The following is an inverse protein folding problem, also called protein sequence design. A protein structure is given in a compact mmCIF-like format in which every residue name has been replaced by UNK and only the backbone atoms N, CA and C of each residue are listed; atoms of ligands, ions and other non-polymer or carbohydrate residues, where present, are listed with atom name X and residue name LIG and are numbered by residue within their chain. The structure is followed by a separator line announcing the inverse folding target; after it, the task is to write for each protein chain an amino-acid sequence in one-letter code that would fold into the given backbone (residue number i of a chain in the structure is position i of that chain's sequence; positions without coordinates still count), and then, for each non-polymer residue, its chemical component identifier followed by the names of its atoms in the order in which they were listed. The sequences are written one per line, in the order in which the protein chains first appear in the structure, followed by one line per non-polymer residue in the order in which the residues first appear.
data_IF_027168671565
#
_entry.id   IF_027168671565
#
_cell.length_a   1.000
_cell.length_b   1.000
_cell.length_c   1.000
_cell.angle_alpha   90.00
_cell.angle_beta   90.00
_cell.angle_gamma   90.00
#
_symmetry.space_group_name_H-M   'P 1'
#
loop_
_entity.id
_entity.type
_entity.pdbx_description
1 polymer ?
#
# COMPACT_ATOMS: atom_id res chain seq x y z
N UNK A 1 -15.35 -19.36 -18.73
CA UNK A 1 -14.86 -20.11 -17.50
C UNK A 1 -14.21 -19.97 -16.91
N UNK A 2 -13.64 -19.70 -15.88
CA UNK A 2 -11.70 -19.91 -15.29
C UNK A 2 -11.86 -21.30 -13.93
N UNK A 3 -11.15 -21.90 -14.60
CA UNK A 3 -11.10 -22.84 -13.27
C UNK A 3 -9.60 -22.56 -12.52
N UNK A 4 -10.03 -22.84 -11.29
CA UNK A 4 -9.23 -22.80 -10.23
C UNK A 4 -9.59 -22.72 -8.69
N UNK A 5 -8.51 -22.76 -7.90
CA UNK A 5 -8.80 -22.94 -6.54
C UNK A 5 -8.39 -21.35 -5.62
N UNK A 6 -9.34 -21.12 -4.59
CA UNK A 6 -9.35 -19.98 -3.82
C UNK A 6 -7.77 -19.59 -3.54
N UNK A 7 -6.87 -18.51 -3.13
CA UNK A 7 -5.90 -18.40 -3.38
C UNK A 7 -5.84 -18.90 -1.23
N UNK A 8 -7.05 -17.94 -0.66
CA UNK A 8 -7.18 -18.56 1.05
C UNK A 8 -7.17 -20.13 1.42
N UNK A 9 -7.30 -20.75 0.12
CA UNK A 9 -7.63 -21.98 0.60
C UNK A 9 -6.60 -23.98 -0.29
N UNK A 10 -5.85 -22.97 -0.98
CA UNK A 10 -4.91 -23.54 -1.79
C UNK A 10 -3.76 -23.82 -0.99
N UNK A 11 -2.82 -24.89 -0.53
CA UNK A 11 -2.09 -25.14 0.08
C UNK A 11 -1.11 -25.53 -0.89
N UNK A 12 -0.85 -25.35 -2.09
CA UNK A 12 0.00 -25.25 -3.33
C UNK A 12 1.03 -24.38 -2.78
N UNK A 13 2.34 -25.06 -3.20
CA UNK A 13 3.81 -24.70 -2.91
C UNK A 13 3.97 -23.16 -3.68
N UNK A 14 3.37 -22.43 -4.34
CA UNK A 14 3.73 -21.53 -5.32
C UNK A 14 2.49 -20.38 -4.81
N UNK A 15 1.76 -20.70 -3.90
CA UNK A 15 0.60 -19.90 -3.07
C UNK A 15 1.39 -18.50 -2.84
N UNK A 16 3.00 -18.74 -2.07
CA UNK A 16 3.41 -17.54 -1.50
C UNK A 16 3.69 -16.48 -3.13
N UNK A 17 4.61 -17.26 -3.81
CA UNK A 17 4.90 -16.56 -4.91
C UNK A 17 3.44 -16.31 -5.75
N UNK A 18 2.19 -16.26 -5.62
CA UNK A 18 1.48 -15.78 -6.46
C UNK A 18 0.39 -14.72 -5.36
N UNK A 19 0.73 -14.64 -4.09
CA UNK A 19 0.41 -13.71 -3.52
C UNK A 19 1.55 -12.77 -3.45
N UNK A 20 2.82 -12.60 -3.67
CA UNK A 20 3.35 -11.71 -4.39
C UNK A 20 3.24 -10.81 -5.51
N UNK A 21 2.81 -11.85 -6.22
CA UNK A 21 1.99 -11.24 -7.52
C UNK A 21 1.00 -10.49 -7.49
N UNK A 22 -0.26 -11.28 -6.58
CA UNK A 22 -0.96 -10.07 -5.95
C UNK A 22 -0.49 -8.82 -5.66
N UNK A 23 0.32 -8.86 -5.19
CA UNK A 23 1.00 -7.43 -4.23
C UNK A 23 1.50 -6.89 -5.31
N UNK A 24 2.27 -7.11 -6.26
CA UNK A 24 2.69 -6.60 -7.69
C UNK A 24 2.02 -6.10 -8.46
N UNK A 25 0.67 -6.50 -8.48
CA UNK A 25 -0.13 -6.05 -9.72
C UNK A 25 -1.10 -4.93 -8.76
N UNK A 26 -1.70 -5.25 -7.82
CA UNK A 26 -2.10 -3.80 -6.83
C UNK A 26 -1.14 -2.61 -6.65
N UNK A 27 0.54 -2.73 -6.48
CA UNK A 27 1.05 -2.13 -6.30
C UNK A 27 1.07 -1.02 -7.62
N UNK A 28 1.09 -1.87 -9.06
CA UNK A 28 1.07 -1.57 -10.18
C UNK A 28 0.25 -0.64 -10.81
N UNK A 29 -1.45 -1.22 -10.72
CA UNK A 29 -2.38 -0.48 -10.30
C UNK A 29 -2.56 0.56 -9.42
N UNK A 30 -2.47 1.30 -8.45
CA UNK A 30 -1.81 2.45 -7.81
C UNK A 30 -0.97 2.78 -7.95
N UNK A 31 0.12 2.94 -8.75
CA UNK A 31 1.12 3.92 -8.66
C UNK A 31 1.72 3.94 -10.25
N UNK A 32 1.11 3.08 -11.46
CA UNK A 32 1.33 2.80 -12.87
C UNK A 32 0.21 3.23 -13.44
N UNK A 33 -0.40 2.07 -13.83
CA UNK A 33 -1.92 2.09 -14.12
C UNK A 33 -3.16 3.28 -14.33
N UNK A 34 -2.94 3.69 -12.86
CA UNK A 34 -3.82 4.31 -12.07
C UNK A 34 -5.45 4.05 -12.40
N UNK A 35 -5.74 2.67 -12.36
CA UNK A 35 -7.11 2.10 -12.11
C UNK A 35 -6.95 1.09 -11.22
N UNK A 36 -7.41 0.58 -10.01
CA UNK A 36 -6.84 0.12 -9.08
C UNK A 36 -8.46 -0.31 -8.39
N UNK A 37 -8.12 -2.01 -8.63
CA UNK A 37 -9.52 -2.68 -8.35
C UNK A 37 -9.63 -2.77 -6.36
N UNK A 38 -10.34 -2.62 -6.23
CA UNK A 38 -11.10 -2.00 -5.22
C UNK A 38 -11.28 -3.14 -3.97
N UNK A 39 -11.19 -4.37 -4.12
CA UNK A 39 -11.67 -5.34 -3.12
C UNK A 39 -10.85 -6.72 -3.22
N UNK A 40 -9.43 -6.59 -3.09
CA UNK A 40 -9.03 -7.23 -3.10
C UNK A 40 -9.02 -9.01 -1.98
N UNK A 41 -10.68 -9.20 -1.54
CA UNK A 41 -10.61 -10.24 -0.54
C UNK A 41 -10.42 -11.40 -1.55
N UNK A 42 -10.35 -12.16 -0.67
CA UNK A 42 -9.93 -13.39 -1.08
C UNK A 42 -10.64 -14.53 -2.08
N UNK A 43 -12.11 -14.22 -2.10
CA UNK A 43 -12.79 -14.64 -3.15
C UNK A 43 -12.61 -14.15 -4.08
N UNK A 44 -11.81 -12.95 -4.60
CA UNK A 44 -11.48 -12.39 -5.98
C UNK A 44 -10.37 -13.42 -6.68
N UNK A 45 -9.53 -13.82 -5.71
CA UNK A 45 -7.80 -14.52 -5.79
C UNK A 45 -7.68 -15.61 -5.94
N UNK A 46 -8.10 -15.93 -7.35
CA UNK A 46 -8.09 -17.65 -7.58
C UNK A 46 -6.45 -17.77 -8.25
N UNK A 47 -6.51 -18.90 -7.95
CA UNK A 47 -5.23 -20.06 -8.28
C UNK A 47 -5.82 -20.88 -9.40
N UNK A 48 -5.15 -20.72 -11.20
CA UNK A 48 -5.69 -21.29 -11.98
C UNK A 48 -5.16 -22.83 -11.77
N UNK A 49 -5.97 -23.64 -12.23
CA UNK A 49 -5.56 -25.16 -12.92
C UNK A 49 -4.00 -24.48 -13.53
N UNK A 50 -3.19 -23.69 -13.97
CA UNK A 50 -1.59 -24.09 -14.89
C UNK A 50 -1.12 -22.97 -13.90
N UNK A 51 -1.52 -22.53 -12.65
CA UNK A 51 -0.42 -22.00 -11.76
C UNK A 51 -0.62 -20.65 -11.92
N UNK A 52 -1.58 -19.76 -12.10
CA UNK A 52 -1.30 -18.32 -12.87
C UNK A 52 -2.35 -17.49 -11.47
N UNK A 53 -2.23 -16.55 -10.99
CA UNK A 53 -3.15 -15.24 -10.39
C UNK A 53 -4.21 -14.83 -11.47
N UNK A 54 -5.54 -15.37 -10.95
CA UNK A 54 -6.92 -14.85 -11.48
C UNK A 54 -7.28 -13.81 -10.64
N UNK A 55 -7.67 -12.59 -10.77
CA UNK A 55 -8.37 -11.70 -10.10
C UNK A 55 -9.64 -11.81 -10.60
N UNK A 56 -10.89 -11.41 -10.03
CA UNK A 56 -11.75 -11.80 -10.46
C UNK A 56 -12.57 -10.55 -10.13
N UNK A 57 -14.00 -10.57 -10.57
CA UNK A 57 -15.04 -9.33 -10.16
C UNK A 57 -14.26 -7.70 -10.42
N UNK A 58 -14.36 -6.92 -11.33
CA UNK A 58 -13.70 -5.85 -11.86
C UNK A 58 -14.99 -4.78 -11.44
N UNK A 59 -16.22 -5.30 -10.88
CA UNK A 59 -17.42 -4.49 -10.67
C UNK A 59 -17.11 -3.36 -9.47
N UNK A 60 -16.08 -3.42 -8.70
CA UNK A 60 -15.61 -1.96 -8.01
C UNK A 60 -13.98 -1.78 -8.23
N UNK A 61 -13.80 -0.71 -9.27
CA UNK A 61 -13.00 -0.22 -9.80
C UNK A 61 -12.71 1.32 -9.35
N UNK A 62 -11.39 1.91 -9.06
CA UNK A 62 -11.47 3.28 -9.15
C UNK A 62 -10.15 3.88 -10.09
N UNK A 63 -10.57 4.76 -10.32
CA UNK A 63 -9.14 6.07 -11.29
C UNK A 63 -8.56 6.65 -10.51
N UNK A 64 -7.47 6.31 -10.05
CA UNK A 64 -6.36 7.13 -9.41
C UNK A 64 -5.77 8.46 -9.83
N UNK A 65 -5.72 9.33 -9.82
CA UNK A 65 -5.88 10.55 -10.42
C UNK A 65 -3.98 10.97 -10.37
N UNK A 66 -3.39 11.25 -11.45
CA UNK A 66 -1.96 11.03 -11.46
C UNK A 66 -1.12 12.05 -10.10
N UNK A 67 -1.89 13.19 -9.80
CA UNK A 67 -1.44 13.97 -8.69
C UNK A 67 -1.30 12.79 -7.06
N UNK A 68 -2.28 11.88 -7.06
CA UNK A 68 -2.22 11.05 -6.18
C UNK A 68 -1.17 10.10 -6.04
N UNK A 69 -0.67 9.60 -7.53
CA UNK A 69 -0.09 8.51 -7.62
C UNK A 69 1.32 9.35 -7.26
N UNK A 70 1.98 10.61 -8.08
CA UNK A 70 3.01 10.82 -7.71
C UNK A 70 3.15 11.65 -6.21
N UNK A 71 2.17 12.11 -5.49
CA UNK A 71 2.10 12.34 -3.88
C UNK A 71 2.38 10.93 -3.05
N UNK A 72 2.19 9.55 -3.82
CA UNK A 72 2.35 8.46 -2.98
C UNK A 72 3.49 7.94 -3.45
N UNK A 73 3.99 8.11 -4.49
CA UNK A 73 5.64 7.98 -5.14
C UNK A 73 6.65 8.79 -3.91
N UNK A 74 6.64 9.97 -4.05
CA UNK A 74 7.01 10.87 -3.06
C UNK A 74 7.58 10.45 -1.95
N UNK A 75 5.90 9.95 -1.23
CA UNK A 75 6.15 10.06 0.08
C UNK A 75 6.79 8.56 0.65
N UNK A 76 7.28 7.51 -0.51
CA UNK A 76 8.03 6.51 -0.39
C UNK A 76 9.01 6.87 -0.57
N UNK A 77 9.10 7.43 -1.39
CA UNK A 77 10.61 7.87 -1.86
C UNK A 77 11.65 8.36 -0.40
N UNK A 78 10.66 9.91 0.08
CA UNK A 78 11.05 10.32 1.56
C UNK A 78 11.30 9.22 2.35
N UNK A 79 10.64 8.05 2.68
CA UNK A 79 10.83 7.71 3.84
C UNK A 79 11.64 6.37 3.97
N UNK A 80 12.25 5.96 1.99
CA UNK A 80 13.29 5.22 2.08
C UNK A 80 14.67 5.86 1.76
N UNK A 81 14.70 7.20 1.95
CA UNK A 81 15.76 7.76 1.92
C UNK A 81 15.84 8.59 3.39
N UNK A 82 15.26 7.85 4.32
CA UNK A 82 15.04 9.35 5.56
C UNK A 82 14.50 10.27 5.97
N UNK A 83 14.23 11.08 4.50
CA UNK A 83 13.98 12.11 4.81
C UNK A 83 12.54 12.80 4.86
N UNK A 84 12.78 12.22 6.80
CA UNK A 84 11.24 12.86 7.38
C UNK A 84 10.96 13.50 7.66
N UNK A 85 11.00 15.58 7.05
CA UNK A 85 11.59 16.68 6.76
C UNK A 85 10.52 16.71 5.61
N UNK A 86 10.25 15.76 5.22
CA UNK A 86 8.99 16.40 3.38
C UNK A 86 7.93 15.34 3.66
N UNK A 87 7.96 14.48 5.26
CA UNK A 87 6.27 13.76 5.50
C UNK A 87 5.42 14.86 5.66
N UNK A 88 5.42 16.07 6.44
CA UNK A 88 4.41 16.97 6.19
C UNK A 88 3.74 17.02 5.00
N UNK A 89 4.91 17.81 4.04
CA UNK A 89 4.30 18.50 2.67
C UNK A 89 3.42 17.15 2.18
N UNK A 90 4.26 15.83 2.21
CA UNK A 90 3.45 14.83 1.81
C UNK A 90 2.33 14.53 1.96
N UNK A 91 1.80 14.54 3.28
CA UNK A 91 0.72 14.02 3.77
C UNK A 91 -0.74 15.23 3.11
N UNK A 92 -0.01 16.93 3.19
CA UNK A 92 -1.00 17.65 2.58
C UNK A 92 -1.47 17.07 1.34
N UNK A 93 -0.24 16.57 0.41
CA UNK A 93 -0.16 16.02 -0.74
C UNK A 93 -1.40 14.89 -1.31
N UNK A 94 -1.65 14.14 0.02
CA UNK A 94 -1.91 12.62 -0.03
C UNK A 94 -3.36 13.28 0.47
N UNK A 95 -3.67 14.54 0.72
CA UNK A 95 -4.95 14.68 1.39
C UNK A 95 -5.18 14.11 2.90
N UNK A 96 -4.06 13.51 3.59
CA UNK A 96 -4.14 13.48 4.65
C UNK A 96 -4.48 14.36 6.14
N UNK A 97 -4.35 15.62 5.65
CA UNK A 97 -4.39 16.95 6.40
C UNK A 97 -5.60 17.62 6.18
N UNK A 98 -6.01 18.11 7.32
CA UNK A 98 -7.16 18.79 7.10
C UNK A 98 -7.08 20.23 6.34
N UNK A 99 -7.89 21.12 5.51
CA UNK A 99 -8.19 21.81 4.60
C UNK A 99 -7.93 23.28 5.31
N UNK A 100 -6.65 23.56 4.94
CA UNK A 100 -5.98 24.80 4.76
C UNK A 100 -5.21 24.43 5.86
N UNK A 101 -4.55 23.31 6.58
CA UNK A 101 -3.54 23.26 7.38
C UNK A 101 -2.23 23.32 6.66
N UNK A 102 -1.45 24.00 7.18
CA UNK A 102 0.17 23.94 6.69
C UNK A 102 1.04 22.53 6.98
N UNK A 103 2.36 22.27 6.77
CA UNK A 103 3.15 21.73 6.67
C UNK A 103 3.91 22.08 8.22
N UNK A 104 4.23 23.24 8.45
CA UNK A 104 4.56 23.79 9.60
C UNK A 104 3.90 23.28 10.98
N UNK A 105 1.98 23.10 10.51
CA UNK A 105 1.43 23.22 11.77
C UNK A 105 1.11 21.60 11.86
N UNK A 106 1.48 20.93 10.45
CA UNK A 106 1.43 19.19 10.99
C UNK A 106 2.64 18.73 11.83
N UNK A 107 4.11 19.81 11.62
CA UNK A 107 4.91 19.29 11.90
C UNK A 107 5.33 19.64 13.95
N UNK A 108 4.45 20.94 14.08
CA UNK A 108 4.37 21.51 15.50
C UNK A 108 3.00 20.46 16.23
N UNK A 109 2.11 19.60 15.33
CA UNK A 109 1.16 18.94 16.09
C UNK A 109 2.09 17.32 16.44
N UNK A 110 3.83 17.43 16.50
CA UNK A 110 3.94 16.08 16.51
C UNK A 110 2.99 14.84 16.22
N UNK A 111 2.35 14.67 15.02
CA UNK A 111 1.69 13.70 14.38
C UNK A 111 2.99 13.32 13.34
N UNK A 112 3.53 14.21 12.48
CA UNK A 112 4.32 13.36 11.53
C UNK A 112 5.40 13.24 12.55
N UNK A 113 5.91 13.67 13.56
CA UNK A 113 7.46 12.78 14.74
C UNK A 113 6.89 11.22 15.08
N UNK A 114 5.62 11.23 15.62
CA UNK A 114 5.11 9.70 15.61
C UNK A 114 5.06 8.45 14.82
N UNK A 115 4.16 9.23 13.52
CA UNK A 115 4.49 8.59 12.16
C UNK A 115 5.92 8.26 11.83
N UNK A 116 6.89 9.16 11.76
CA UNK A 116 8.55 9.25 11.63
C UNK A 116 9.27 8.07 12.13
N UNK A 117 8.78 7.77 13.65
CA UNK A 117 9.13 7.14 14.57
C UNK A 117 9.04 5.53 14.52
N UNK A 118 7.31 5.53 13.91
CA UNK A 118 6.92 4.37 13.47
C UNK A 118 7.24 3.64 12.08
N UNK A 119 7.23 4.78 11.03
CA UNK A 119 8.00 4.08 10.25
C UNK A 119 9.62 3.88 9.86
N UNK A 120 10.43 4.51 10.85
CA UNK A 120 11.83 4.12 11.08
C UNK A 120 12.00 2.93 12.18
N UNK A 121 10.82 2.27 13.18
CA UNK A 121 10.80 1.09 13.56
C UNK A 121 10.99 0.25 12.64
N UNK A 122 9.99 0.62 11.11
CA UNK A 122 9.37 -0.96 10.65
C UNK A 122 10.87 -0.78 9.23
N UNK A 123 11.37 0.16 9.11
CA UNK A 123 12.34 0.32 8.17
C UNK A 123 14.26 -0.64 8.93
N UNK A 124 13.86 -0.96 9.88
CA UNK A 124 14.85 -1.07 11.42
C UNK A 124 14.33 -2.67 11.16
N UNK A 125 13.44 -2.95 10.83
CA UNK A 125 13.21 -4.33 10.84
C UNK A 125 12.33 -4.96 12.64
N UNK A 126 11.79 -5.84 12.80
CA UNK A 126 11.64 -6.24 13.98
C UNK A 126 9.76 -6.99 14.15
N UNK A 127 8.82 -6.43 13.61
CA UNK A 127 7.29 -6.31 13.56
C UNK A 127 6.90 -5.67 14.66
N UNK A 128 5.36 -6.01 14.48
CA UNK A 128 4.97 -5.43 15.73
C UNK A 128 5.11 -5.46 17.32
N UNK A 129 5.98 -6.26 17.29
CA UNK A 129 6.51 -6.61 18.81
C UNK A 129 7.23 -5.53 19.77
N UNK A 130 8.16 -4.88 18.28
CA UNK A 130 8.97 -3.42 18.76
C UNK A 130 8.31 -2.14 18.99
N UNK A 131 7.11 -1.93 18.87
CA UNK A 131 5.95 -0.81 18.64
C UNK A 131 5.47 -0.92 20.41
N UNK A 132 5.86 -1.72 20.78
CA UNK A 132 5.02 -1.54 22.42
C UNK A 132 6.42 -1.30 23.60
N UNK A 133 7.58 -0.93 23.48
CA UNK A 133 8.73 -0.33 24.30
C UNK A 133 8.57 0.92 24.03
N UNK A 134 7.07 1.52 25.01
CA UNK A 134 7.33 2.71 26.04
C UNK A 134 7.91 3.17 26.87
#
# INVERSE_FOLDING_TARGET
WVEGTRLDRDASPDVPRLCGVAINAYLTMLLDTGVLHCDPHPGNLLRTTDGRLCILDWGMTLEVPNNLQYALLELIAHINVEDYESIPNDFINLGFSPEGVTAERLKESGITEGLTFAFRQLSQGGGPKKIQER
#
